data_IF_409330230916
#
_entry.id   IF_409330230916
#
_cell.length_a   1.000
_cell.length_b   1.000
_cell.length_c   1.000
_cell.angle_alpha   90.00
_cell.angle_beta   90.00
_cell.angle_gamma   90.00
#
_symmetry.space_group_name_H-M   'P 1'
#
loop_
_entity.id
_entity.type
_entity.pdbx_description
1 polymer ?
#
# COMPACT_ATOMS: atom_id res chain seq x y z
N UNK A 1 4.68 15.71 -6.40
CA UNK A 1 4.17 14.32 -6.51
C UNK A 1 3.38 13.67 -5.32
N UNK A 2 4.06 13.54 -4.06
CA UNK A 2 2.55 13.06 -3.23
C UNK A 2 1.22 13.79 -3.03
N UNK A 3 1.35 15.52 -3.32
CA UNK A 3 -0.03 15.52 -3.06
C UNK A 3 -0.69 15.46 -4.43
N UNK A 4 -0.52 15.17 -5.28
CA UNK A 4 -1.01 14.72 -6.65
C UNK A 4 -1.23 13.58 -6.31
N UNK A 5 -0.81 13.04 -5.92
CA UNK A 5 -1.12 11.26 -5.53
C UNK A 5 -2.43 10.75 -4.47
N UNK A 6 -2.37 12.05 -3.70
CA UNK A 6 -3.39 12.04 -2.72
C UNK A 6 -4.58 12.74 -2.96
N UNK A 7 -4.32 13.75 -3.68
CA UNK A 7 -5.57 14.62 -4.54
C UNK A 7 -6.25 13.44 -5.57
N UNK A 8 -5.49 12.81 -6.28
CA UNK A 8 -6.12 11.39 -7.31
C UNK A 8 -6.84 10.69 -6.09
N UNK A 9 -6.16 9.69 -5.42
CA UNK A 9 -7.04 9.58 -4.42
C UNK A 9 -8.77 9.64 -3.79
N UNK A 10 -8.34 10.59 -3.05
CA UNK A 10 -9.20 11.61 -2.75
C UNK A 10 -10.10 11.53 -4.09
N UNK A 11 -10.26 12.10 -5.11
CA UNK A 11 -11.10 12.06 -6.28
C UNK A 11 -11.47 10.47 -6.38
N UNK A 12 -11.04 9.66 -6.62
CA UNK A 12 -11.51 8.22 -6.91
C UNK A 12 -12.05 7.85 -5.71
N UNK A 13 -12.21 7.99 -4.37
CA UNK A 13 -12.58 7.99 -3.51
C UNK A 13 -14.12 8.55 -3.62
N UNK A 14 -14.28 9.68 -3.70
CA UNK A 14 -15.77 10.14 -4.26
C UNK A 14 -16.52 9.89 -4.88
N UNK A 15 -15.62 9.61 -6.51
CA UNK A 15 -15.96 8.61 -7.46
C UNK A 15 -16.64 7.31 -7.19
N UNK A 16 -16.09 6.43 -6.21
CA UNK A 16 -16.77 5.45 -5.77
C UNK A 16 -17.88 5.46 -4.45
N UNK A 17 -18.16 6.49 -3.62
CA UNK A 17 -19.06 6.47 -3.22
C UNK A 17 -20.23 7.63 -3.64
N UNK A 18 -20.36 8.15 -4.43
CA UNK A 18 -21.40 8.80 -5.14
C UNK A 18 -21.85 7.16 -6.36
N UNK A 19 -20.78 6.86 -7.09
CA UNK A 19 -21.05 5.70 -7.97
C UNK A 19 -21.93 4.35 -6.69
N UNK A 20 -21.89 4.25 -5.54
CA UNK A 20 -22.26 3.24 -4.38
C UNK A 20 -23.48 3.81 -3.76
N UNK A 21 -23.92 4.98 -3.90
CA UNK A 21 -25.02 5.92 -3.30
C UNK A 21 -26.20 5.40 -4.44
N UNK A 22 -25.67 6.08 -6.07
CA UNK A 22 -26.45 5.70 -6.97
C UNK A 22 -27.19 4.45 -7.43
N UNK A 23 -26.00 3.44 -7.43
CA UNK A 23 -26.24 2.01 -8.02
C UNK A 23 -25.67 0.85 -6.71
N UNK A 24 -25.37 1.16 -5.69
CA UNK A 24 -25.46 0.18 -4.64
C UNK A 24 -23.42 -0.15 -4.58
N UNK A 25 -23.19 -0.52 -3.34
CA UNK A 25 -22.28 -0.51 -3.08
C UNK A 25 -21.52 -2.15 -3.83
N UNK A 26 -22.24 -3.00 -4.21
CA UNK A 26 -22.17 -4.61 -5.32
C UNK A 26 -22.14 -3.73 -6.43
N UNK A 27 -22.06 -2.57 -7.10
CA UNK A 27 -21.86 -1.74 -8.49
C UNK A 27 -20.09 -2.70 -8.76
N UNK A 28 -20.05 -3.35 -9.91
CA UNK A 28 -18.66 -3.50 -10.23
C UNK A 28 -17.74 -2.39 -10.47
N UNK A 29 -18.33 -1.12 -10.84
CA UNK A 29 -17.48 -0.19 -11.01
C UNK A 29 -16.99 0.68 -9.58
N UNK A 30 -18.23 0.40 -8.52
CA UNK A 30 -17.36 0.69 -7.05
C UNK A 30 -16.20 -0.56 -6.39
N UNK A 31 -16.05 -1.51 -6.98
CA UNK A 31 -14.99 -2.71 -7.18
C UNK A 31 -13.66 -2.37 -7.59
N UNK A 32 -14.03 -1.51 -9.20
CA UNK A 32 -12.63 -1.30 -9.77
C UNK A 32 -12.17 0.30 -9.23
N UNK A 33 -13.20 1.17 -8.57
CA UNK A 33 -12.64 2.23 -7.93
C UNK A 33 -12.08 1.99 -6.76
N UNK A 34 -11.78 0.78 -5.95
CA UNK A 34 -11.68 0.04 -4.84
C UNK A 34 -9.87 -0.29 -5.02
N UNK A 35 -10.27 -0.83 -6.32
CA UNK A 35 -8.98 -1.68 -6.89
C UNK A 35 -7.83 -0.73 -7.36
N UNK A 36 -8.06 0.49 -7.87
CA UNK A 36 -7.42 1.79 -8.58
C UNK A 36 -6.87 2.34 -7.42
N UNK A 37 -7.93 2.89 -5.93
CA UNK A 37 -7.44 3.56 -4.52
C UNK A 37 -6.18 2.49 -4.00
N UNK A 38 -6.50 1.22 -3.67
CA UNK A 38 -5.64 0.58 -3.73
C UNK A 38 -3.92 0.81 -4.22
N UNK A 39 -3.85 0.71 -5.57
CA UNK A 39 -3.05 0.68 -6.45
C UNK A 39 -2.31 1.81 -5.85
N UNK A 40 -2.70 2.92 -5.69
CA UNK A 40 -2.32 4.40 -5.62
C UNK A 40 -1.51 4.44 -4.09
N UNK A 41 -2.36 3.87 -3.43
CA UNK A 41 -1.69 4.18 -1.62
C UNK A 41 -0.83 2.94 -1.90
N UNK A 42 -0.61 1.86 -2.46
CA UNK A 42 0.58 1.23 -2.86
C UNK A 42 1.71 1.71 -3.33
N UNK A 43 1.72 2.78 -4.24
CA UNK A 43 2.56 3.43 -5.35
C UNK A 43 3.04 4.75 -3.85
N UNK A 44 2.23 5.37 -3.35
CA UNK A 44 1.80 6.38 -1.89
C UNK A 44 3.42 5.24 -1.75
N UNK A 45 2.88 4.41 -1.06
CA UNK A 45 3.46 3.44 0.39
C UNK A 45 4.77 3.12 -0.07
N UNK A 46 5.26 2.82 -1.63
CA UNK A 46 6.63 2.90 -2.25
C UNK A 46 7.48 4.20 -2.06
N UNK A 47 6.81 5.68 -2.66
CA UNK A 47 7.61 6.37 -2.77
C UNK A 47 7.91 6.81 -1.10
N UNK A 48 7.58 6.68 -0.68
CA UNK A 48 7.68 7.00 0.92
C UNK A 48 8.80 6.33 1.65
N UNK A 49 8.39 5.07 1.41
CA UNK A 49 9.15 4.21 2.24
C UNK A 49 10.87 4.09 1.34
N UNK A 50 10.70 4.39 -0.24
CA UNK A 50 11.93 4.50 -0.99
C UNK A 50 12.89 6.22 -0.07
N UNK A 51 12.42 7.23 -0.02
CA UNK A 51 12.83 8.13 0.53
C UNK A 51 13.14 8.43 2.18
N UNK A 52 12.45 7.43 2.41
CA UNK A 52 13.00 6.51 3.99
C UNK A 52 14.14 5.94 4.00
N UNK A 53 14.35 5.07 2.94
CA UNK A 53 15.61 4.62 2.71
C UNK A 53 17.14 4.92 2.29
N UNK A 54 17.22 6.20 1.77
CA UNK A 54 18.08 7.47 1.21
C UNK A 54 19.27 7.07 2.49
N UNK A 55 18.77 7.23 3.48
CA UNK A 55 19.53 7.75 4.51
C UNK A 55 19.86 6.77 5.57
N UNK A 56 19.46 5.33 5.33
CA UNK A 56 19.77 4.42 6.02
C UNK A 56 20.32 2.85 5.51
N UNK A 57 21.60 3.17 4.92
CA UNK A 57 22.45 2.07 5.56
C UNK A 57 22.47 1.18 6.58
N UNK A 58 21.77 0.02 6.42
CA UNK A 58 22.10 -0.80 7.80
C UNK A 58 22.81 -2.38 7.49
N UNK A 59 23.72 -2.19 7.70
CA UNK A 59 24.65 -3.38 7.50
C UNK A 59 24.63 -4.66 8.95
N UNK A 60 23.21 -5.57 7.97
CA UNK A 60 22.54 -6.59 8.95
C UNK A 60 24.59 -7.64 8.91
N UNK A 61 24.52 -8.37 10.08
CA UNK A 61 25.62 -9.34 9.91
C UNK A 61 24.79 -10.05 11.02
N UNK A 62 24.54 -11.24 10.28
CA UNK A 62 23.54 -12.19 10.62
C UNK A 62 24.81 -13.47 11.17
N UNK A 63 24.35 -13.96 12.55
CA UNK A 63 25.56 -15.09 12.83
C UNK A 63 24.77 -16.16 12.93
N UNK A 64 24.83 -17.31 12.13
CA UNK A 64 24.16 -18.56 12.18
C UNK A 64 24.45 -19.45 13.74
N UNK A 65 23.90 -19.40 14.52
CA UNK A 65 24.36 -20.26 15.65
C UNK A 65 23.70 -21.43 15.33
N UNK A 66 24.37 -22.74 14.97
CA UNK A 66 23.76 -24.33 14.81
C UNK A 66 23.04 -24.66 15.96
N UNK A 67 22.32 -24.79 16.40
CA UNK A 67 21.36 -25.71 17.19
C UNK A 67 21.41 -26.59 17.13
N UNK A 68 22.22 -27.30 18.17
CA UNK A 68 22.40 -29.04 18.85
C UNK A 68 21.25 -28.85 19.13
N UNK A 69 20.12 -29.26 18.27
CA UNK A 69 19.32 -29.97 19.34
C UNK A 69 19.10 -31.63 19.20
N UNK A 70 19.89 -32.18 20.32
CA UNK A 70 19.85 -33.33 20.90
C UNK A 70 18.30 -33.46 20.91
N UNK A 71 17.72 -34.77 20.39
CA UNK A 71 16.49 -35.13 20.45
C UNK A 71 16.68 -36.39 21.93
N UNK A 72 16.12 -36.51 22.76
CA UNK A 72 15.93 -37.78 23.60
C UNK A 72 15.32 -38.24 23.43
#
# INVERSE_FOLDING_TARGET
MRDVLLEKIELLRQRMVNMGLEFGLDHPEVLQYSMQIDQLHNELNQIDHNLSKVGRKKKYRFYLTENNAFFA
#
